data_IF_761170027937
#
_entry.id   IF_761170027937
#
_cell.length_a   1.000
_cell.length_b   1.000
_cell.length_c   1.000
_cell.angle_alpha   90.00
_cell.angle_beta   90.00
_cell.angle_gamma   90.00
#
_symmetry.space_group_name_H-M   'P 1'
#
loop_
_entity.id
_entity.type
_entity.pdbx_description
1 polymer ?
#
# COMPACT_ATOMS: atom_id res chain seq x y z
N UNK A 1 14.41 26.22 -36.86
CA UNK A 1 15.28 24.61 -36.33
C UNK A 1 14.42 24.91 -34.75
N UNK A 2 14.58 25.89 -33.78
CA UNK A 2 14.54 25.54 -32.87
C UNK A 2 13.16 25.83 -32.05
N UNK A 3 12.35 25.85 -32.84
CA UNK A 3 10.73 25.92 -32.99
C UNK A 3 9.70 24.58 -32.90
N UNK A 4 10.65 23.75 -34.41
CA UNK A 4 10.23 22.39 -34.62
C UNK A 4 10.42 21.29 -32.77
N UNK A 5 12.05 21.62 -32.99
CA UNK A 5 12.58 20.79 -31.67
C UNK A 5 11.55 21.11 -30.34
N UNK A 6 10.52 22.10 -29.95
CA UNK A 6 10.38 22.35 -28.94
C UNK A 6 8.79 21.53 -29.11
N UNK A 7 8.54 22.02 -30.00
CA UNK A 7 7.17 21.22 -30.66
C UNK A 7 7.07 19.84 -30.65
N UNK A 8 7.88 19.06 -31.00
CA UNK A 8 8.30 17.40 -31.09
C UNK A 8 8.38 16.91 -29.49
N UNK A 9 8.98 17.55 -28.98
CA UNK A 9 9.58 17.04 -27.46
C UNK A 9 8.48 17.42 -26.52
N UNK A 10 7.45 18.48 -26.66
CA UNK A 10 6.12 18.66 -26.44
C UNK A 10 4.94 17.80 -26.59
N UNK A 11 5.06 17.42 -28.04
CA UNK A 11 4.03 16.01 -28.25
C UNK A 11 4.10 15.09 -27.67
N UNK A 12 5.37 14.68 -27.20
CA UNK A 12 6.03 13.15 -26.57
C UNK A 12 5.35 13.27 -25.38
N UNK A 13 5.63 14.51 -24.77
CA UNK A 13 5.37 14.39 -23.38
C UNK A 13 3.95 14.36 -22.89
N UNK A 14 3.07 14.99 -23.70
CA UNK A 14 1.56 14.74 -23.46
C UNK A 14 0.95 14.26 -24.09
N UNK A 15 1.59 13.00 -24.92
CA UNK A 15 1.03 11.81 -25.33
C UNK A 15 1.59 10.56 -24.44
N UNK A 16 2.70 10.80 -23.58
CA UNK A 16 2.93 10.07 -22.50
C UNK A 16 2.19 10.38 -21.01
N UNK A 17 1.59 11.34 -20.64
CA UNK A 17 1.07 11.85 -20.32
C UNK A 17 -0.35 11.35 -19.95
N UNK A 18 -1.20 12.11 -21.53
CA UNK A 18 -2.19 11.01 -21.65
C UNK A 18 -2.30 9.62 -21.44
N UNK A 19 -1.76 8.85 -22.01
CA UNK A 19 -1.61 7.40 -21.71
C UNK A 19 -1.42 6.73 -20.13
N UNK A 20 -0.55 7.70 -19.21
CA UNK A 20 -0.30 7.18 -17.92
C UNK A 20 -1.80 7.98 -17.66
N UNK A 21 -2.68 8.79 -17.54
CA UNK A 21 -3.59 9.01 -17.18
C UNK A 21 -4.63 7.96 -17.78
N UNK A 22 -4.83 7.65 -18.85
CA UNK A 22 -5.70 6.33 -19.31
C UNK A 22 -5.48 5.36 -18.18
N UNK A 23 -4.41 4.70 -17.92
CA UNK A 23 -4.13 3.91 -17.26
C UNK A 23 -4.41 3.95 -15.94
N UNK A 24 -3.88 5.06 -15.43
CA UNK A 24 -4.78 5.65 -14.01
C UNK A 24 -6.19 5.46 -13.78
N UNK A 25 -6.74 5.88 -14.74
CA UNK A 25 -8.83 5.66 -14.84
C UNK A 25 -8.82 4.59 -14.68
N UNK A 26 -8.19 3.61 -16.17
CA UNK A 26 -8.37 2.45 -16.06
C UNK A 26 -8.74 1.77 -14.59
N UNK A 27 -7.14 1.54 -14.44
CA UNK A 27 -6.97 1.12 -12.97
C UNK A 27 -7.72 1.35 -12.20
N UNK A 28 -8.37 3.09 -11.64
CA UNK A 28 -9.12 3.21 -10.80
C UNK A 28 -10.55 2.63 -10.89
N UNK A 29 -11.37 2.57 -12.08
CA UNK A 29 -12.46 1.73 -12.88
C UNK A 29 -12.34 0.20 -12.45
N UNK A 30 -11.77 -0.38 -12.09
CA UNK A 30 -11.29 -1.63 -11.97
C UNK A 30 -11.44 -1.93 -10.53
N UNK A 31 -10.39 -1.40 -9.53
CA UNK A 31 -11.10 -1.21 -8.15
C UNK A 31 -12.53 -0.84 -7.98
N UNK A 32 -12.64 0.28 -8.53
CA UNK A 32 -14.54 0.53 -8.05
C UNK A 32 -15.25 -0.73 -8.86
N UNK A 33 -15.27 -1.34 -9.69
CA UNK A 33 -15.57 -2.39 -10.22
C UNK A 33 -15.56 -4.03 -9.30
N UNK A 34 -14.58 -4.13 -8.70
CA UNK A 34 -14.19 -4.67 -7.69
C UNK A 34 -14.94 -4.71 -6.55
N UNK A 35 -14.73 -3.67 -5.72
CA UNK A 35 -15.79 -3.01 -5.02
C UNK A 35 -17.42 -3.01 -5.10
N UNK A 36 -17.77 -3.25 -6.15
CA UNK A 36 -18.77 -3.56 -6.55
C UNK A 36 -19.80 -4.95 -6.47
N UNK A 37 -19.03 -5.61 -7.10
CA UNK A 37 -18.68 -7.23 -7.00
C UNK A 37 -18.40 -7.30 -5.52
N UNK A 38 -17.94 -7.06 -4.78
CA UNK A 38 -17.95 -7.16 -2.95
C UNK A 38 -19.32 -6.52 -2.58
N UNK A 39 -19.77 -5.25 -2.58
CA UNK A 39 -21.21 -4.84 -2.86
C UNK A 39 -22.11 -6.14 -3.13
N UNK A 40 -22.20 -6.41 -4.26
CA UNK A 40 -23.45 -7.24 -4.97
C UNK A 40 -23.58 -9.01 -4.20
N UNK A 41 -22.68 -9.12 -3.96
CA UNK A 41 -22.30 -10.56 -3.09
C UNK A 41 -23.14 -10.40 -1.81
N UNK A 42 -23.18 -9.64 -1.60
CA UNK A 42 -23.68 -9.11 -0.01
C UNK A 42 -24.83 -8.97 -0.10
N UNK A 43 -25.72 -8.36 -0.90
CA UNK A 43 -26.55 -7.82 -1.06
C UNK A 43 -27.39 -8.71 -2.24
N UNK A 44 -26.84 -8.87 -2.62
CA UNK A 44 -27.42 -10.79 -3.34
C UNK A 44 -27.53 -12.42 -1.87
N UNK A 45 -27.48 -11.72 -0.57
CA UNK A 45 -27.43 -12.97 0.55
C UNK A 45 -26.60 -13.87 0.14
N UNK A 46 -25.62 -13.83 -0.41
CA UNK A 46 -24.69 -14.93 -0.51
C UNK A 46 -23.67 -15.01 0.79
N UNK A 47 -23.47 -13.76 1.16
CA UNK A 47 -22.21 -13.87 2.22
C UNK A 47 -22.88 -12.53 2.63
N UNK A 48 -22.66 -12.48 4.49
CA UNK A 48 -23.24 -11.25 5.08
C UNK A 48 -21.46 -9.96 4.87
N UNK A 49 -21.90 -8.81 5.48
CA UNK A 49 -21.52 -8.12 5.98
C UNK A 49 -20.17 -8.64 6.73
N UNK A 50 -20.57 -9.30 7.98
CA UNK A 50 -19.61 -9.92 9.04
C UNK A 50 -18.52 -10.87 8.75
N UNK A 51 -18.60 -11.36 7.25
CA UNK A 51 -17.81 -12.21 6.17
C UNK A 51 -16.65 -11.22 5.90
N UNK A 52 -16.96 -10.38 5.80
CA UNK A 52 -15.67 -9.28 5.19
C UNK A 52 -14.55 -9.66 6.05
N UNK A 53 -14.76 -9.92 7.45
CA UNK A 53 -14.00 -10.02 8.50
C UNK A 53 -12.79 -10.99 8.64
N UNK A 54 -13.56 -12.04 7.95
CA UNK A 54 -12.86 -13.37 7.79
C UNK A 54 -11.68 -12.95 6.72
N UNK A 55 -12.46 -11.89 5.61
CA UNK A 55 -11.36 -11.80 4.18
C UNK A 55 -10.28 -10.99 4.62
N UNK A 56 -10.71 -10.32 5.89
CA UNK A 56 -9.71 -9.22 5.96
C UNK A 56 -8.45 -9.76 7.11
N UNK A 57 -8.88 -10.87 7.78
CA UNK A 57 -7.66 -11.58 7.97
C UNK A 57 -6.29 -12.12 7.26
N UNK A 58 -7.11 -12.50 6.49
CA UNK A 58 -6.40 -12.90 5.07
C UNK A 58 -5.87 -12.28 4.34
N UNK A 59 -5.93 -11.12 3.83
CA UNK A 59 -5.26 -9.87 3.58
C UNK A 59 -4.42 -9.62 4.58
N UNK A 60 -4.79 -9.58 5.91
CA UNK A 60 -3.78 -8.83 6.45
C UNK A 60 -2.98 -9.61 7.22
N UNK A 61 -2.93 -11.11 7.31
CA UNK A 61 -1.86 -12.01 8.01
C UNK A 61 -1.45 -12.89 6.94
N UNK A 62 -1.75 -13.22 5.72
CA UNK A 62 -1.43 -14.04 4.57
C UNK A 62 -1.24 -13.21 3.43
N UNK A 63 -1.97 -12.58 2.58
CA UNK A 63 -1.88 -12.02 1.43
C UNK A 63 -0.42 -10.89 1.74
N UNK A 64 -0.59 -9.85 2.42
CA UNK A 64 0.54 -8.47 2.71
C UNK A 64 1.95 -9.07 3.18
N UNK A 65 1.99 -9.87 3.70
CA UNK A 65 3.56 -10.76 4.14
C UNK A 65 3.83 -11.31 3.25
N UNK A 66 3.24 -11.51 1.66
CA UNK A 66 3.63 -11.95 0.81
C UNK A 66 3.75 -11.08 0.03
N UNK A 67 3.51 -10.16 -0.19
CA UNK A 67 3.46 -8.88 -0.89
C UNK A 67 5.13 -8.28 -0.61
N UNK A 68 4.78 -8.02 0.38
CA UNK A 68 6.36 -7.56 1.47
C UNK A 68 7.26 -8.55 1.18
N UNK A 69 7.03 -9.68 1.39
CA UNK A 69 8.70 -10.59 0.86
C UNK A 69 8.58 -10.69 -0.37
N UNK A 70 8.46 -10.81 -1.25
CA UNK A 70 8.38 -11.04 -2.70
C UNK A 70 8.95 -9.72 -2.85
N UNK A 71 8.57 -8.54 -2.19
CA UNK A 71 9.02 -7.42 -2.95
C UNK A 71 10.67 -7.11 -2.30
N UNK A 72 10.85 -7.38 -1.63
CA UNK A 72 12.44 -7.74 -1.38
C UNK A 72 13.53 -9.11 -1.92
N UNK A 73 12.67 -9.50 -3.17
CA UNK A 73 13.40 -10.27 -4.02
C UNK A 73 13.95 -9.86 -5.47
N UNK A 74 14.46 -8.50 -4.72
CA UNK A 74 15.17 -7.74 -5.72
C UNK A 74 16.96 -7.88 -5.66
N UNK A 75 17.71 -7.14 -6.71
CA UNK A 75 19.69 -7.19 -6.65
C UNK A 75 19.44 -6.33 -5.39
N UNK A 76 20.67 -7.05 -4.83
CA UNK A 76 21.38 -5.93 -4.46
C UNK A 76 22.27 -5.06 -4.77
N UNK A 77 22.26 -4.16 -5.04
CA UNK A 77 22.99 -2.98 -6.12
C UNK A 77 23.34 -1.75 -5.22
N UNK A 78 24.02 -1.13 -5.23
CA UNK A 78 24.30 0.30 -4.58
C UNK A 78 23.53 1.18 -4.97
N UNK A 79 22.70 1.02 -5.86
CA UNK A 79 21.49 2.20 -6.31
C UNK A 79 20.62 1.59 -6.06
N UNK A 80 20.18 0.36 -5.78
CA UNK A 80 18.67 0.12 -4.84
C UNK A 80 19.28 0.48 -3.46
N UNK A 81 20.32 0.02 -2.85
CA UNK A 81 20.38 -0.03 -1.40
C UNK A 81 20.43 2.17 -1.37
N UNK A 82 20.73 3.06 -2.03
CA UNK A 82 20.58 3.81 -2.10
C UNK A 82 19.10 4.47 -2.30
N UNK A 83 18.17 4.46 -3.39
CA UNK A 83 17.21 4.16 -3.40
C UNK A 83 15.56 3.92 -2.30
N UNK A 84 16.87 2.88 -1.80
CA UNK A 84 15.64 2.71 -0.53
C UNK A 84 15.76 3.50 0.76
N UNK A 85 16.91 3.77 1.23
CA UNK A 85 17.58 5.01 1.78
C UNK A 85 16.85 5.95 1.59
N UNK A 86 16.83 6.73 0.22
CA UNK A 86 15.79 8.16 0.10
C UNK A 86 14.61 7.62 0.06
N UNK A 87 14.09 6.65 -0.48
CA UNK A 87 12.82 6.20 0.00
C UNK A 87 12.46 6.06 1.43
N UNK A 88 12.70 5.58 2.28
CA UNK A 88 13.00 5.39 3.74
C UNK A 88 12.87 7.07 3.99
N UNK A 89 13.40 7.90 3.89
CA UNK A 89 13.63 9.17 4.32
C UNK A 89 12.81 10.03 3.83
N UNK A 90 12.30 10.22 2.64
CA UNK A 90 10.88 10.77 1.65
C UNK A 90 9.70 10.02 2.57
N UNK A 91 9.97 8.95 3.45
CA UNK A 91 8.39 7.86 3.84
C UNK A 91 8.21 8.73 5.39
N UNK A 92 9.36 8.72 5.86
CA UNK A 92 9.60 9.49 7.24
C UNK A 92 9.33 11.24 7.59
N UNK A 93 9.98 11.68 6.44
CA UNK A 93 9.46 13.46 6.16
C UNK A 93 7.58 13.17 5.40
N UNK A 94 7.47 12.50 5.07
CA UNK A 94 6.19 12.54 4.12
C UNK A 94 4.88 12.27 5.50
N UNK A 95 5.53 11.30 6.24
CA UNK A 95 4.59 10.32 7.55
C UNK A 95 4.62 11.98 8.68
N UNK A 96 5.88 12.73 9.07
CA UNK A 96 6.33 13.90 9.79
C UNK A 96 5.27 15.06 9.26
N UNK A 97 5.11 15.30 8.40
CA UNK A 97 4.55 16.59 7.17
C UNK A 97 2.94 15.92 7.07
N UNK A 98 2.28 15.34 7.45
CA UNK A 98 1.12 14.57 7.34
C UNK A 98 0.71 14.66 8.50
N UNK A 99 0.80 14.47 9.91
CA UNK A 99 0.62 14.28 10.93
C UNK A 99 0.64 15.92 11.54
N UNK A 100 1.46 16.73 10.96
CA UNK A 100 1.11 18.21 11.58
C UNK A 100 0.15 18.98 10.28
N UNK A 101 0.11 18.50 8.85
CA UNK A 101 -0.92 18.86 8.49
C UNK A 101 -2.75 18.35 8.98
N UNK A 102 -2.77 17.01 9.01
CA UNK A 102 -3.69 16.40 9.65
C UNK A 102 -4.27 16.66 11.37
N UNK A 103 -3.32 17.17 12.07
CA UNK A 103 -3.26 17.79 13.32
C UNK A 103 -4.00 18.97 13.03
N UNK A 104 -3.22 19.71 11.93
CA UNK A 104 -4.00 21.41 11.92
C UNK A 104 -5.35 21.42 11.08
N UNK A 105 -5.63 20.80 10.31
CA UNK A 105 -7.04 20.26 9.50
C UNK A 105 -7.76 19.95 10.86
N UNK A 106 -7.36 18.82 11.53
CA UNK A 106 -8.40 18.53 12.81
C UNK A 106 -8.61 19.60 13.95
N UNK A 107 -7.87 20.41 14.11
CA UNK A 107 -8.19 21.80 14.66
C UNK A 107 -9.04 22.81 14.24
N UNK A 108 -8.95 23.02 12.81
CA UNK A 108 -9.50 23.82 12.04
C UNK A 108 -11.18 23.54 12.01
N UNK A 109 -11.30 21.79 11.70
CA UNK A 109 -12.59 21.37 11.33
C UNK A 109 -12.78 20.86 12.06
N UNK A 110 -12.39 20.80 13.56
CA UNK A 110 -13.15 19.77 14.58
C UNK A 110 -13.51 18.72 14.09
N UNK A 111 -12.16 17.69 13.53
CA UNK A 111 -12.39 16.41 13.44
C UNK A 111 -12.20 15.45 14.69
N UNK A 112 -13.24 14.24 14.87
CA UNK A 112 -13.13 13.02 15.73
C UNK A 112 -11.94 12.39 15.30
N UNK A 113 -11.65 11.49 16.01
CA UNK A 113 -10.36 10.60 16.14
C UNK A 113 -10.47 9.61 14.82
N UNK A 114 -11.73 9.12 14.12
CA UNK A 114 -11.28 8.28 13.13
C UNK A 114 -11.80 9.44 11.64
N UNK A 115 -12.35 10.48 12.23
CA UNK A 115 -12.12 11.24 10.99
C UNK A 115 -10.25 11.96 10.35
N UNK A 116 -9.92 11.87 11.59
CA UNK A 116 -8.24 12.42 11.76
C UNK A 116 -7.54 11.02 11.03
N UNK A 117 -8.49 9.86 11.92
CA UNK A 117 -6.80 8.63 11.57
C UNK A 117 -7.64 8.18 9.56
N UNK A 118 -8.76 8.49 9.36
CA UNK A 118 -9.10 8.13 8.53
C UNK A 118 -8.28 8.98 6.50
N UNK A 119 -8.05 10.44 7.52
CA UNK A 119 -7.16 11.31 6.35
C UNK A 119 -5.56 11.16 6.63
N UNK A 120 -5.40 10.71 7.61
CA UNK A 120 -3.57 10.48 8.13
C UNK A 120 -3.54 9.27 7.28
N UNK A 121 -4.07 7.85 7.50
CA UNK A 121 -4.02 6.70 6.97
C UNK A 121 -4.23 6.56 5.39
N UNK A 122 -3.43 6.83 4.59
CA UNK A 122 -3.47 6.36 3.02
C UNK A 122 -3.53 4.76 2.97
N UNK A 123 -4.28 4.56 1.77
CA UNK A 123 -4.59 2.94 1.36
C UNK A 123 -3.88 2.26 0.17
N UNK A 124 -2.10 2.72 0.88
CA UNK A 124 -1.32 2.48 0.27
C UNK A 124 -1.07 1.05 -0.53
N UNK A 125 -1.33 -0.13 0.34
CA UNK A 125 -1.42 -1.02 0.00
C UNK A 125 -2.38 -1.49 -1.08
N UNK A 126 -2.94 -1.37 -1.14
CA UNK A 126 -5.01 -1.94 -1.87
C UNK A 126 -4.58 -0.89 -3.16
N UNK A 127 -4.12 0.19 -3.01
CA UNK A 127 -4.58 1.15 -4.10
C UNK A 127 -3.26 1.34 -4.88
N UNK A 128 -2.27 2.16 -3.80
CA UNK A 128 -0.72 2.20 -4.36
C UNK A 128 -0.18 1.08 -5.22
N UNK A 129 -0.19 -0.15 -4.72
CA UNK A 129 0.73 -1.17 -5.23
C UNK A 129 0.58 -1.77 -6.44
N UNK A 130 -0.77 -1.38 -6.78
CA UNK A 130 -1.30 -2.26 -8.24
C UNK A 130 -1.05 -0.93 -8.89
N UNK A 131 -1.27 0.07 -8.80
CA UNK A 131 -0.85 1.16 -9.69
C UNK A 131 0.64 1.54 -9.96
N UNK A 132 1.18 1.56 -8.86
CA UNK A 132 3.02 1.63 -9.69
C UNK A 132 3.50 0.39 -10.23
N UNK A 133 2.70 -1.03 -9.57
CA UNK A 133 2.69 -2.12 -10.61
C UNK A 133 2.29 -1.98 -12.29
N UNK A 134 1.49 -0.90 -12.59
CA UNK A 134 0.63 -1.13 -13.79
C UNK A 134 1.23 0.26 -14.51
N UNK A 135 2.21 1.22 -13.69
CA UNK A 135 2.23 2.48 -14.12
C UNK A 135 3.92 2.71 -14.55
N UNK A 136 4.54 2.34 -13.27
CA UNK A 136 6.23 2.35 -13.29
C UNK A 136 7.08 0.78 -13.42
N UNK A 137 5.95 -0.10 -13.18
CA UNK A 137 6.62 -1.80 -13.03
C UNK A 137 6.61 -2.30 -11.70
N UNK A 138 7.25 -3.66 -12.03
CA UNK A 138 6.76 -4.37 -10.39
C UNK A 138 8.05 -3.97 -9.70
N UNK A 139 9.40 -3.40 -10.32
CA UNK A 139 10.57 -3.30 -9.56
C UNK A 139 10.50 -1.82 -8.51
N UNK A 140 9.89 -1.45 -9.20
CA UNK A 140 8.92 0.18 -8.27
C UNK A 140 8.00 0.00 -6.95
N UNK A 141 7.73 -1.21 -6.95
CA UNK A 141 6.72 -1.73 -5.79
C UNK A 141 7.95 -2.24 -4.66
N UNK A 142 9.06 -2.53 -4.48
CA UNK A 142 9.65 -2.23 -3.23
C UNK A 142 10.08 -1.08 -2.85
N UNK A 143 9.99 0.04 -3.42
CA UNK A 143 10.09 1.30 -2.66
C UNK A 143 8.46 1.79 -2.10
N UNK A 144 7.60 1.88 -2.69
CA UNK A 144 6.67 1.40 -2.01
C UNK A 144 5.93 0.64 -0.80
N UNK A 145 6.48 -0.51 -0.59
CA UNK A 145 6.50 -1.70 0.75
C UNK A 145 7.19 -0.53 1.56
N UNK A 146 8.31 0.06 1.07
CA UNK A 146 9.12 0.98 2.47
C UNK A 146 8.39 1.97 3.03
N UNK A 147 7.41 2.97 2.38
CA UNK A 147 6.88 3.33 2.42
C UNK A 147 5.42 2.97 3.14
N UNK A 148 4.80 1.67 2.99
CA UNK A 148 3.99 1.09 3.89
C UNK A 148 4.52 0.24 4.52
N UNK A 149 5.57 0.19 4.76
CA UNK A 149 6.34 0.26 6.37
C UNK A 149 6.70 0.94 7.31
N UNK A 150 7.03 1.99 6.83
CA UNK A 150 7.32 3.38 7.60
C UNK A 150 5.21 3.89 8.51
N UNK A 151 4.46 3.93 7.37
CA UNK A 151 3.19 3.90 7.72
C UNK A 151 2.44 3.03 8.33
N UNK A 152 2.96 1.97 8.55
CA UNK A 152 2.79 0.48 9.20
C UNK A 152 2.51 1.07 10.65
N UNK A 153 4.10 1.41 10.70
CA UNK A 153 4.72 1.25 12.51
C UNK A 153 3.99 2.65 12.80
N UNK A 154 4.00 4.20 11.80
CA UNK A 154 2.63 5.27 12.54
C UNK A 154 1.31 4.12 12.90
N UNK A 155 0.93 3.53 12.36
CA UNK A 155 -0.59 3.00 12.08
C UNK A 155 -0.74 2.15 13.96
N UNK A 156 0.41 1.54 13.89
CA UNK A 156 0.41 0.57 15.37
C UNK A 156 0.57 1.78 15.99
N UNK A 157 1.22 2.57 16.25
CA UNK A 157 1.96 3.73 17.29
C UNK A 157 0.91 4.96 17.13
N UNK A 158 0.55 5.67 16.65
CA UNK A 158 0.22 6.83 16.25
C UNK A 158 -1.45 6.67 16.51
N UNK A 159 -2.15 5.64 15.62
CA UNK A 159 -3.28 5.40 15.27
C UNK A 159 -4.14 4.92 16.22
N UNK A 160 -3.96 3.81 16.58
CA UNK A 160 -4.04 3.07 18.26
C UNK A 160 -4.16 4.24 19.44
N UNK A 161 -3.23 4.61 19.73
CA UNK A 161 -3.16 5.92 20.65
C UNK A 161 -4.47 7.25 20.34
N UNK A 162 -4.70 7.41 18.80
CA UNK A 162 -5.80 8.43 18.49
C UNK A 162 -6.98 7.70 18.93
N UNK A 163 -7.28 6.76 18.48
CA UNK A 163 -8.69 6.02 18.40
C UNK A 163 -8.67 5.23 20.20
N UNK A 164 -7.88 4.50 20.36
CA UNK A 164 -7.96 4.12 21.86
C UNK A 164 -7.95 4.74 23.24
N UNK A 165 -7.49 6.32 22.85
CA UNK A 165 -7.55 6.74 24.13
C UNK A 165 -6.29 6.31 25.15
N UNK A 166 -5.69 4.88 24.85
CA UNK A 166 -4.78 4.61 25.59
C UNK A 166 -3.88 4.78 25.90
N UNK A 167 -2.54 5.03 26.73
CA UNK A 167 -1.43 5.52 27.28
C UNK A 167 -0.41 4.44 27.03
N UNK A 168 -0.86 3.12 26.71
CA UNK A 168 0.23 2.16 26.83
C UNK A 168 0.26 1.64 25.43
N UNK A 169 1.77 1.69 24.85
CA UNK A 169 2.42 0.94 23.82
C UNK A 169 2.40 -0.41 24.14
N UNK A 170 2.32 -1.42 23.44
CA UNK A 170 2.04 -3.06 23.74
C UNK A 170 3.02 -3.22 22.58
N UNK A 171 4.26 -3.13 22.89
CA UNK A 171 6.07 -3.04 21.88
C UNK A 171 5.76 -4.68 21.46
N UNK A 172 5.23 -5.74 22.55
CA UNK A 172 5.28 -6.71 21.88
C UNK A 172 4.26 -7.09 20.59
N UNK A 173 3.07 -6.59 20.68
CA UNK A 173 1.89 -6.63 19.86
C UNK A 173 2.54 -5.79 18.67
N UNK A 174 3.71 -4.92 18.28
CA UNK A 174 4.00 -4.43 17.52
C UNK A 174 4.99 -5.14 16.82
N UNK A 175 6.06 -5.83 17.57
CA UNK A 175 7.23 -6.43 16.90
C UNK A 175 7.03 -7.31 16.83
N UNK A 176 5.95 -8.47 17.12
CA UNK A 176 4.79 -9.63 17.05
C UNK A 176 4.59 -9.90 15.83
N UNK A 177 4.04 -8.38 15.22
CA UNK A 177 3.42 -8.23 14.20
C UNK A 177 3.59 -8.86 12.78
N UNK A 178 3.18 -9.96 12.04
CA UNK A 178 3.38 -10.50 10.92
C UNK A 178 3.81 -9.69 10.09
N UNK A 179 3.34 -9.08 9.41
CA UNK A 179 3.85 -8.17 8.55
C UNK A 179 5.23 -6.95 9.05
N UNK A 180 5.76 -6.63 10.09
CA UNK A 180 6.78 -6.24 10.62
C UNK A 180 7.43 -7.73 10.58
N UNK A 181 6.96 -8.74 10.99
CA UNK A 181 8.05 -9.73 11.14
C UNK A 181 8.59 -9.64 9.18
N UNK A 182 7.77 -9.87 8.70
CA UNK A 182 7.94 -10.02 7.19
C UNK A 182 8.60 -8.85 6.69
N UNK A 183 9.13 -7.82 6.97
CA UNK A 183 9.74 -6.12 6.39
C UNK A 183 11.12 -6.72 7.10
N UNK A 184 11.27 -7.46 8.02
CA UNK A 184 12.77 -7.86 9.22
C UNK A 184 13.25 -8.85 7.66
N UNK A 185 12.87 -10.07 8.06
CA UNK A 185 12.52 -11.16 6.81
C UNK A 185 13.28 -10.87 5.90
N UNK A 186 12.14 -9.65 5.04
CA UNK A 186 12.73 -8.92 3.76
C UNK A 186 13.80 -8.52 3.20
N UNK A 187 14.27 -7.69 4.99
CA UNK A 187 15.10 -6.51 4.65
C UNK A 187 16.33 -8.02 5.02
N UNK A 188 16.48 -8.64 5.75
CA UNK A 188 17.18 -9.77 5.78
C UNK A 188 18.23 -10.48 4.86
N UNK A 189 16.68 -11.00 3.82
CA UNK A 189 17.27 -11.91 2.37
C UNK A 189 18.18 -10.79 1.44
N UNK A 190 17.15 -9.41 1.64
CA UNK A 190 18.11 -8.58 0.61
C UNK A 190 19.78 -8.41 1.02
N UNK A 191 19.88 -8.07 2.07
CA UNK A 191 21.38 -7.64 2.37
C UNK A 191 22.20 -9.11 2.69
N UNK A 192 21.62 -10.01 2.68
CA UNK A 192 22.36 -11.06 2.67
C UNK A 192 22.57 -11.96 0.97
N UNK A 193 21.69 -11.53 0.08
CA UNK A 193 21.69 -11.59 -1.50
C UNK A 193 20.89 -12.83 -1.71
N UNK A 194 20.69 -13.56 -0.41
CA UNK A 194 19.54 -15.05 -0.30
C UNK A 194 18.23 -14.86 -0.90
N UNK A 195 18.41 -15.61 -2.49
CA UNK A 195 17.53 -15.33 -2.94
C UNK A 195 16.43 -16.99 -2.80
N UNK A 196 15.19 -16.87 -2.58
CA UNK A 196 14.30 -17.85 -2.61
C UNK A 196 13.84 -18.81 -3.35
N UNK A 197 13.94 -20.01 -3.52
CA UNK A 197 13.11 -20.70 -4.53
C UNK A 197 12.48 -20.38 -5.62
N UNK A 198 12.58 -20.40 -6.44
CA UNK A 198 11.52 -19.87 -7.76
C UNK A 198 10.39 -20.60 -7.49
N UNK A 199 9.78 -21.80 -7.45
CA UNK A 199 8.55 -21.73 -6.28
C UNK A 199 8.05 -21.39 -5.60
N UNK A 200 9.07 -21.12 -4.43
CA UNK A 200 8.80 -20.12 -2.84
C UNK A 200 8.21 -18.64 -3.31
N UNK A 201 9.04 -18.23 -4.52
CA UNK A 201 8.66 -16.91 -4.94
C UNK A 201 7.77 -16.77 -5.39
N UNK A 202 7.75 -17.93 -6.64
CA UNK A 202 6.33 -17.81 -7.94
C UNK A 202 5.37 -17.93 -6.52
N UNK A 203 4.64 -18.71 -5.57
CA UNK A 203 4.17 -18.92 -4.76
C UNK A 203 3.60 -17.36 -4.23
N UNK A 204 4.79 -16.80 -3.86
CA UNK A 204 4.75 -15.52 -2.58
C UNK A 204 4.30 -14.62 -3.82
N UNK A 205 4.12 -14.51 -5.16
CA UNK A 205 3.92 -13.53 -6.12
C UNK A 205 2.83 -13.51 -6.47
N UNK A 206 2.04 -15.10 -6.22
CA UNK A 206 0.80 -15.34 -6.81
C UNK A 206 -0.14 -14.96 -5.80
N UNK A 207 0.09 -15.28 -4.86
CA UNK A 207 -1.03 -14.71 -3.12
C UNK A 207 -0.97 -13.44 -3.04
N UNK A 208 0.45 -12.83 -3.57
CA UNK A 208 0.78 -11.02 -3.06
C UNK A 208 -0.54 -10.49 -3.98
N UNK A 209 -0.56 -11.17 -5.57
CA UNK A 209 -1.11 -10.90 -6.68
C UNK A 209 -2.84 -9.93 -5.83
N UNK A 210 -3.22 -11.28 -5.09
CA UNK A 210 -4.28 -11.08 -4.59
C UNK A 210 -4.59 -9.80 -3.84
N UNK A 211 -3.81 -9.15 -3.39
CA UNK A 211 -4.33 -8.03 -2.38
C UNK A 211 -4.85 -7.02 -2.92
N UNK A 212 -4.78 -6.62 -3.99
CA UNK A 212 -5.87 -5.39 -4.52
C UNK A 212 -7.19 -6.06 -4.79
N UNK A 213 -7.71 -7.12 -5.37
CA UNK A 213 -8.81 -7.88 -5.36
C UNK A 213 -9.52 -8.48 -4.27
N UNK A 214 -9.04 -8.45 -3.68
CA UNK A 214 -9.27 -8.97 -2.24
C UNK A 214 -9.59 -7.91 -1.14
N UNK A 215 -8.80 -6.57 -0.74
CA UNK A 215 -9.30 -5.60 -0.31
C UNK A 215 -10.54 -4.89 -0.51
N UNK A 216 -10.40 -4.97 -2.33
CA UNK A 216 -11.32 -4.06 -2.94
C UNK A 216 -12.95 -4.89 -2.66
N UNK A 217 -13.13 -5.92 -2.46
CA UNK A 217 -14.04 -6.83 -2.49
C UNK A 217 -14.44 -6.93 -0.79
N UNK A 218 -13.57 -6.75 0.60
CA UNK A 218 -13.77 -6.21 1.45
C UNK A 218 -14.28 -5.65 1.46
N UNK A 219 -13.91 -3.98 0.84
CA UNK A 219 -14.26 -2.77 1.06
C UNK A 219 -15.95 -2.87 0.42
N UNK A 220 -16.15 -3.73 -0.63
CA UNK A 220 -17.00 -3.68 -1.04
C UNK A 220 -18.26 -4.38 -0.04
N UNK A 221 -18.03 -5.60 0.53
CA UNK A 221 -18.87 -6.05 1.50
C UNK A 221 -19.16 -4.86 2.51
N UNK A 222 -17.99 -4.22 2.66
CA UNK A 222 -18.66 -3.91 4.32
C UNK A 222 -19.60 -2.17 4.23
N UNK A 223 -19.47 -1.90 2.90
CA UNK A 223 -20.12 -0.95 1.86
C UNK A 223 -21.71 -1.44 2.08
N UNK A 224 -22.03 -2.61 2.15
CA UNK A 224 -23.01 -3.37 1.97
C UNK A 224 -23.89 -3.54 3.21
N UNK A 225 -23.45 -3.69 3.95
CA UNK A 225 -24.29 -3.50 5.90
C UNK A 225 -24.01 -2.44 6.03
#
# INVERSE_FOLDING_TARGET
>A
IFIHFNIFHRTHIWGDFMEISILLAQQIVQLFLMIFMGFLIVKAGLLKDEDSKVLSKIVLYLIIPCVILNAFQVDYTPETVRGLLVAFAASLLMQVVLLFAVSALGRVFHLDAVEITSVYYSNSGNLIVPLVTAVLGAEWVLYSCVYMSVQLVFFWTHCKKVISREASYDWKKIVLNLNIISIFVGILLFFTGIRLPALVNNTLHSVGSMVGPASMIVTGMLFAG
#
